data_IF_744051556554
#
_entry.id   IF_744051556554
#
_cell.length_a   1.000
_cell.length_b   1.000
_cell.length_c   1.000
_cell.angle_alpha   90.00
_cell.angle_beta   90.00
_cell.angle_gamma   90.00
#
_symmetry.space_group_name_H-M   'P 1'
#
loop_
_entity.id
_entity.type
_entity.pdbx_description
1 polymer ?
#
# COMPACT_ATOMS: atom_id res chain seq x y z
N UNK A 1 11.94 0.93 -10.35
CA UNK A 1 10.79 1.87 -10.74
C UNK A 1 11.60 2.13 -12.12
N UNK A 2 11.06 1.29 -13.28
CA UNK A 2 11.60 1.40 -14.64
C UNK A 2 11.60 2.49 -15.25
N UNK A 3 10.39 2.90 -15.36
CA UNK A 3 10.11 4.19 -16.17
C UNK A 3 8.71 4.34 -15.81
N UNK A 4 7.73 4.13 -15.23
CA UNK A 4 6.46 4.21 -14.94
C UNK A 4 5.99 5.58 -13.70
N UNK A 5 5.21 5.91 -13.68
CA UNK A 5 5.09 6.73 -12.10
C UNK A 5 4.75 5.44 -10.89
N UNK A 6 5.01 6.41 -9.89
CA UNK A 6 5.18 6.07 -8.73
C UNK A 6 3.61 5.73 -8.49
N UNK A 7 3.18 4.67 -7.66
CA UNK A 7 1.89 4.06 -7.11
C UNK A 7 0.99 4.91 -6.75
N UNK A 8 1.39 6.09 -5.61
CA UNK A 8 0.67 6.74 -4.50
C UNK A 8 0.59 8.29 -5.79
N UNK A 9 1.18 8.25 -6.96
CA UNK A 9 0.99 9.53 -7.83
C UNK A 9 -0.21 8.60 -8.65
N UNK A 10 -0.27 7.61 -9.14
CA UNK A 10 -1.25 6.86 -9.97
C UNK A 10 -2.83 7.08 -9.17
N UNK A 11 -2.44 7.22 -8.15
CA UNK A 11 -3.77 6.14 -7.16
C UNK A 11 -4.99 7.49 -7.38
N UNK A 12 -4.59 8.77 -7.58
CA UNK A 12 -5.93 10.35 -7.44
C UNK A 12 -6.59 9.86 -8.97
N UNK A 13 -5.67 9.50 -9.38
CA UNK A 13 -6.33 8.66 -11.31
C UNK A 13 -7.35 8.22 -10.70
N UNK A 14 -7.19 6.96 -10.68
CA UNK A 14 -8.43 5.54 -10.59
C UNK A 14 -8.88 5.76 -9.52
N UNK A 15 -8.90 6.69 -8.40
CA UNK A 15 -9.67 7.04 -7.66
C UNK A 15 -10.98 7.36 -8.23
N UNK A 16 -10.41 8.94 -9.08
CA UNK A 16 -11.83 9.23 -9.65
C UNK A 16 -12.31 9.05 -11.06
N UNK A 17 -11.33 7.99 -11.88
CA UNK A 17 -12.34 6.98 -12.56
C UNK A 17 -13.55 6.14 -12.19
N UNK A 18 -13.08 5.48 -10.78
CA UNK A 18 -13.81 5.18 -10.05
C UNK A 18 -15.36 5.41 -9.76
N UNK A 19 -14.88 6.56 -9.21
CA UNK A 19 -16.44 7.25 -8.57
C UNK A 19 -17.10 6.58 -7.44
N UNK A 20 -16.29 5.86 -6.96
CA UNK A 20 -16.96 5.39 -5.64
C UNK A 20 -18.22 3.99 -5.70
N UNK A 21 -17.63 3.54 -7.48
CA UNK A 21 -18.41 2.02 -7.38
C UNK A 21 -17.68 0.96 -7.37
N UNK A 22 -16.46 1.19 -7.55
CA UNK A 22 -16.09 -0.31 -6.10
C UNK A 22 -14.70 0.61 -5.77
N UNK A 23 -14.04 -0.26 -4.58
CA UNK A 23 -13.44 0.62 -3.44
C UNK A 23 -12.26 0.43 -4.59
N UNK A 24 -11.10 0.99 -4.07
CA UNK A 24 -9.64 1.06 -4.80
C UNK A 24 -8.66 0.98 -3.55
N UNK A 25 -7.87 -0.18 -3.78
CA UNK A 25 -6.57 -0.65 -2.81
C UNK A 25 -5.03 -0.01 -3.53
N UNK A 26 -4.10 0.04 -2.58
CA UNK A 26 -3.18 0.27 -3.07
C UNK A 26 -2.32 -0.58 -2.59
N UNK A 27 -0.98 -0.65 -3.20
CA UNK A 27 0.00 -1.69 -2.99
C UNK A 27 1.42 -0.96 -3.89
N UNK A 28 2.57 -0.73 -3.09
CA UNK A 28 3.80 -0.20 -3.61
C UNK A 28 4.58 1.06 -2.98
N UNK A 29 5.72 0.16 -1.92
CA UNK A 29 6.59 1.30 -1.54
C UNK A 29 5.78 1.95 0.07
N UNK A 30 4.85 1.18 0.39
CA UNK A 30 3.78 1.63 1.97
C UNK A 30 4.98 0.87 2.99
N UNK A 31 5.46 2.10 3.91
CA UNK A 31 6.56 1.70 4.80
C UNK A 31 6.22 2.20 6.18
N UNK A 32 5.63 3.12 6.20
CA UNK A 32 5.10 3.38 7.11
C UNK A 32 3.77 4.06 7.86
N UNK A 33 3.54 4.39 8.86
CA UNK A 33 1.90 4.54 8.94
C UNK A 33 1.65 6.27 8.26
N UNK A 34 2.46 7.17 7.80
CA UNK A 34 2.36 8.41 7.16
C UNK A 34 1.60 8.08 5.92
N UNK A 35 2.63 6.89 5.34
CA UNK A 35 2.47 6.28 3.73
C UNK A 35 0.79 6.06 3.86
N UNK A 36 0.40 5.12 4.85
CA UNK A 36 -1.15 4.19 4.94
C UNK A 36 -1.59 5.62 4.81
N UNK A 37 -1.34 6.71 6.10
CA UNK A 37 -2.36 7.65 6.14
C UNK A 37 -2.93 8.71 4.52
N UNK A 38 -1.56 8.89 3.88
CA UNK A 38 -1.27 9.61 2.59
C UNK A 38 -2.51 8.77 1.57
N UNK A 39 -2.21 7.43 1.43
CA UNK A 39 -2.82 6.78 0.47
C UNK A 39 -4.61 6.66 0.77
N UNK A 40 -4.76 6.89 2.29
CA UNK A 40 -6.11 6.97 2.46
C UNK A 40 -6.72 8.05 2.22
N UNK A 41 -6.07 9.01 2.35
CA UNK A 41 -6.44 10.59 2.51
C UNK A 41 -6.80 10.99 0.89
N UNK A 42 -6.19 10.36 -0.17
CA UNK A 42 -6.55 10.01 -1.50
C UNK A 42 -7.09 9.01 -1.98
N UNK A 43 -7.86 8.55 -1.52
CA UNK A 43 -8.79 8.15 -1.67
C UNK A 43 -8.78 6.27 -1.50
N UNK A 44 -8.02 5.73 -1.34
CA UNK A 44 -7.90 4.54 -0.73
C UNK A 44 -8.30 3.91 -0.30
N UNK A 45 -9.11 3.00 0.18
CA UNK A 45 -10.14 2.42 1.12
C UNK A 45 -9.10 0.99 2.20
N UNK A 46 -7.72 1.12 1.18
CA UNK A 46 -6.73 0.06 2.01
C UNK A 46 -5.88 -0.03 1.17
N UNK A 47 -4.72 0.09 2.21
CA UNK A 47 -3.12 -0.32 1.57
C UNK A 47 -2.66 -2.35 1.44
N UNK A 48 -2.16 -2.57 0.92
CA UNK A 48 -1.07 -4.17 0.66
C UNK A 48 0.04 -3.78 1.12
N UNK A 49 0.82 -4.62 1.90
CA UNK A 49 2.02 -5.07 2.02
C UNK A 49 2.85 -5.64 1.52
N UNK A 50 3.77 -5.65 0.92
CA UNK A 50 4.25 -7.32 0.17
C UNK A 50 5.77 -7.54 1.25
N UNK A 51 6.99 -6.81 0.18
CA UNK A 51 8.17 -6.84 1.09
C UNK A 51 8.81 -7.08 2.26
N UNK A 52 7.53 -5.96 3.00
CA UNK A 52 8.19 -5.78 4.45
C UNK A 52 7.25 -7.37 5.19
N UNK A 53 6.17 -8.24 4.65
CA UNK A 53 5.67 -8.99 5.27
C UNK A 53 6.87 -10.60 4.82
N UNK A 54 7.51 -10.55 4.12
CA UNK A 54 8.50 -11.62 3.36
C UNK A 54 9.20 -11.76 3.84
N UNK A 55 9.47 -9.92 4.43
CA UNK A 55 11.17 -9.47 5.31
C UNK A 55 10.96 -10.50 6.84
N UNK A 56 10.22 -9.81 6.81
CA UNK A 56 9.96 -10.76 8.69
C UNK A 56 9.80 -11.94 8.59
N UNK A 57 9.19 -12.49 7.99
CA UNK A 57 8.71 -13.88 7.77
C UNK A 57 10.54 -14.46 7.83
N UNK A 58 11.01 -14.02 6.84
CA UNK A 58 12.14 -14.68 6.77
C UNK A 58 12.82 -14.66 7.93
N UNK A 59 13.17 -13.27 9.00
CA UNK A 59 13.73 -13.10 10.03
C UNK A 59 13.48 -13.72 10.95
N UNK A 60 12.19 -13.72 11.28
CA UNK A 60 11.42 -13.30 12.46
C UNK A 60 10.32 -15.40 12.62
N UNK A 61 9.95 -15.53 11.41
CA UNK A 61 8.96 -16.28 11.17
C UNK A 61 7.63 -15.88 11.13
N UNK A 62 6.72 -16.24 11.89
CA UNK A 62 5.04 -15.71 11.85
C UNK A 62 5.03 -14.54 13.08
N UNK A 63 6.21 -14.76 14.15
CA UNK A 63 6.28 -13.73 15.46
C UNK A 63 6.65 -12.01 14.36
N UNK A 64 7.80 -12.38 13.46
CA UNK A 64 8.26 -11.18 12.82
C UNK A 64 6.75 -10.92 11.84
N UNK A 65 6.27 -11.41 10.92
CA UNK A 65 5.24 -10.96 10.42
C UNK A 65 3.83 -10.64 11.39
N UNK A 66 3.41 -10.82 12.74
CA UNK A 66 2.93 -10.70 13.57
C UNK A 66 3.64 -9.12 13.88
N UNK A 67 4.44 -8.64 14.10
CA UNK A 67 5.53 -7.42 14.46
C UNK A 67 5.04 -6.79 13.44
N UNK A 68 5.27 -6.60 12.18
CA UNK A 68 5.14 -5.73 11.19
C UNK A 68 3.99 -5.17 10.35
N UNK A 69 2.82 -5.87 10.96
CA UNK A 69 1.29 -5.30 10.75
C UNK A 69 1.16 -4.58 11.92
#
# INVERSE_FOLDING_TARGET
LDYVPSTIMALEEVVKAAQGRVPVFLDGGVRRGTDVFKALALGASGIFIGRPVVFSLASEGEAGVRKVL
#
